data_IF_163404218351
#
_entry.id   IF_163404218351
#
_cell.length_a   1.000
_cell.length_b   1.000
_cell.length_c   1.000
_cell.angle_alpha   90.00
_cell.angle_beta   90.00
_cell.angle_gamma   90.00
#
_symmetry.space_group_name_H-M   'P 1'
#
loop_
_entity.id
_entity.type
_entity.pdbx_description
1 polymer ?
#
# COMPACT_ATOMS: atom_id res chain seq x y z
N UNK A 1 -13.88 40.51 -33.50
CA UNK A 1 -13.96 41.47 -32.85
C UNK A 1 -15.39 42.41 -32.44
N UNK A 2 -15.70 41.93 -31.99
CA UNK A 2 -17.19 42.69 -30.89
C UNK A 2 -17.00 43.47 -29.96
N UNK A 3 -16.52 44.59 -29.93
CA UNK A 3 -16.57 45.80 -28.69
C UNK A 3 -17.75 45.99 -28.27
N UNK A 4 -18.21 45.61 -27.12
CA UNK A 4 -19.39 45.70 -26.64
C UNK A 4 -19.25 46.36 -24.93
N UNK A 5 -18.92 47.78 -24.40
CA UNK A 5 -18.48 48.56 -23.56
C UNK A 5 -19.61 48.19 -22.46
N UNK A 6 -19.59 48.35 -21.64
CA UNK A 6 -20.35 48.16 -20.44
C UNK A 6 -20.94 49.15 -19.45
N UNK A 7 -21.40 49.64 -19.37
CA UNK A 7 -22.51 50.90 -19.22
C UNK A 7 -21.40 51.86 -17.81
N UNK A 8 -20.84 51.46 -17.23
CA UNK A 8 -19.47 52.23 -16.65
C UNK A 8 -18.44 52.28 -17.18
N UNK A 9 -17.79 51.87 -18.14
CA UNK A 9 -16.91 52.62 -18.91
C UNK A 9 -15.54 51.82 -18.07
N UNK A 10 -15.35 50.85 -17.35
CA UNK A 10 -13.93 50.04 -17.83
C UNK A 10 -14.34 48.59 -18.64
N UNK A 11 -12.85 48.87 -18.89
CA UNK A 11 -12.31 47.87 -19.78
C UNK A 11 -12.34 46.48 -18.97
N UNK A 12 -13.11 45.50 -19.27
CA UNK A 12 -13.11 44.52 -18.88
C UNK A 12 -11.86 43.25 -19.22
N UNK A 13 -11.09 43.24 -18.29
CA UNK A 13 -9.64 42.57 -18.53
C UNK A 13 -10.21 40.96 -18.51
N UNK A 14 -9.93 40.67 -19.76
CA UNK A 14 -9.52 38.93 -19.76
C UNK A 14 -10.57 37.77 -18.84
N UNK A 15 -11.35 37.38 -19.79
CA UNK A 15 -12.16 36.34 -19.60
C UNK A 15 -12.09 35.25 -20.52
N UNK A 16 -10.13 35.13 -20.47
CA UNK A 16 -9.92 33.71 -21.31
C UNK A 16 -9.98 32.64 -20.86
N UNK A 17 -10.66 32.35 -19.38
CA UNK A 17 -10.50 31.49 -18.86
C UNK A 17 -11.93 30.62 -19.63
N UNK A 18 -12.73 31.07 -20.07
CA UNK A 18 -14.01 30.80 -20.76
C UNK A 18 -13.63 29.91 -22.05
N UNK A 19 -14.08 28.09 -21.55
CA UNK A 19 -13.53 27.06 -22.66
C UNK A 19 -14.18 28.44 -24.16
N UNK A 20 -13.95 28.93 -24.84
CA UNK A 20 -14.41 28.84 -26.29
C UNK A 20 -14.60 27.61 -27.28
N UNK A 21 -15.65 27.02 -26.99
CA UNK A 21 -15.93 26.13 -28.17
C UNK A 21 -16.49 26.49 -29.55
N UNK A 22 -15.34 26.65 -30.03
CA UNK A 22 -14.93 26.46 -31.42
C UNK A 22 -15.83 25.83 -32.73
N UNK A 23 -17.41 26.28 -32.52
CA UNK A 23 -18.53 25.29 -33.63
C UNK A 23 -17.72 24.71 -34.52
N UNK A 24 -17.05 25.55 -35.34
CA UNK A 24 -16.03 24.98 -36.34
C UNK A 24 -14.95 23.82 -36.45
N UNK A 25 -14.28 24.04 -35.49
CA UNK A 25 -13.02 23.04 -35.03
C UNK A 25 -13.99 21.89 -34.12
N UNK A 26 -15.35 21.79 -33.43
CA UNK A 26 -15.96 20.51 -33.40
C UNK A 26 -16.46 20.38 -34.64
N UNK A 27 -17.24 20.80 -35.50
CA UNK A 27 -17.65 20.61 -36.83
C UNK A 27 -16.71 19.85 -37.47
N UNK A 28 -15.76 20.13 -37.58
CA UNK A 28 -14.00 18.98 -38.28
C UNK A 28 -14.22 17.90 -37.57
N UNK A 29 -13.79 18.10 -36.07
CA UNK A 29 -13.77 16.65 -35.36
C UNK A 29 -14.81 15.65 -35.32
N UNK A 30 -15.97 16.42 -35.79
CA UNK A 30 -17.19 15.60 -35.89
C UNK A 30 -17.42 14.90 -37.28
N UNK A 31 -17.20 15.32 -38.15
CA UNK A 31 -16.83 15.17 -39.71
C UNK A 31 -15.29 13.93 -39.44
N UNK A 32 -14.45 14.54 -39.25
CA UNK A 32 -13.19 13.32 -38.66
C UNK A 32 -13.55 12.16 -38.43
N UNK A 33 -14.57 11.84 -37.21
CA UNK A 33 -14.99 11.21 -36.65
C UNK A 33 -16.28 10.23 -37.50
N UNK A 34 -17.09 10.52 -38.03
CA UNK A 34 -17.94 10.27 -39.29
C UNK A 34 -17.55 9.32 -40.07
N UNK A 35 -16.06 10.51 -40.67
CA UNK A 35 -15.03 10.07 -41.78
C UNK A 35 -14.78 8.34 -41.64
N UNK A 36 -13.38 8.74 -40.08
CA UNK A 36 -12.98 7.33 -39.54
C UNK A 36 -14.43 6.59 -39.25
N UNK A 37 -15.56 6.46 -38.95
CA UNK A 37 -16.88 5.83 -38.78
C UNK A 37 -16.86 5.01 -40.25
N UNK A 38 -17.00 5.43 -40.96
CA UNK A 38 -17.14 5.28 -42.26
C UNK A 38 -16.37 4.19 -43.00
N UNK A 39 -15.33 4.77 -42.72
CA UNK A 39 -13.76 3.68 -43.02
C UNK A 39 -13.57 2.67 -42.21
N UNK A 40 -13.51 2.66 -41.01
CA UNK A 40 -13.92 1.44 -40.30
C UNK A 40 -15.13 0.56 -40.68
N UNK A 41 -16.17 1.15 -41.24
CA UNK A 41 -17.37 0.04 -41.50
C UNK A 41 -17.46 -0.27 -43.02
N UNK A 42 -16.42 0.50 -43.56
CA UNK A 42 -15.83 -0.66 -44.86
C UNK A 42 -14.93 -1.26 -44.79
N UNK A 43 -14.34 -1.26 -44.15
CA UNK A 43 -12.67 -2.39 -43.55
C UNK A 43 -13.48 -3.81 -43.30
N UNK A 44 -14.41 -3.24 -41.74
CA UNK A 44 -15.04 -4.40 -41.12
C UNK A 44 -15.75 -5.46 -42.30
N UNK A 45 -16.61 -4.41 -43.10
CA UNK A 45 -17.27 -5.36 -44.19
C UNK A 45 -16.26 -6.14 -45.28
N UNK A 46 -15.21 -5.74 -45.53
CA UNK A 46 -14.38 -5.87 -46.08
C UNK A 46 -13.52 -7.34 -45.80
N UNK A 47 -13.45 -7.15 -44.38
CA UNK A 47 -12.96 -8.78 -43.51
C UNK A 47 -14.18 -9.69 -43.45
N UNK A 48 -15.05 -9.25 -43.22
CA UNK A 48 -16.28 -10.09 -43.42
C UNK A 48 -16.38 -10.88 -44.70
N UNK A 49 -16.54 -10.20 -46.44
CA UNK A 49 -16.15 -10.73 -47.19
C UNK A 49 -15.20 -11.38 -47.16
N UNK A 50 -13.98 -11.20 -47.00
CA UNK A 50 -12.41 -12.27 -46.72
C UNK A 50 -12.62 -13.47 -45.74
N UNK A 51 -13.41 -13.69 -45.18
CA UNK A 51 -14.02 -14.26 -43.75
C UNK A 51 -12.92 -14.77 -42.76
N UNK A 52 -12.31 -13.09 -42.49
CA UNK A 52 -11.54 -12.63 -41.22
C UNK A 52 -11.81 -11.66 -40.43
N UNK A 53 -11.52 -12.01 -39.23
CA UNK A 53 -11.98 -11.19 -38.16
C UNK A 53 -11.06 -9.57 -38.39
N UNK A 54 -11.86 -8.80 -38.21
CA UNK A 54 -11.95 -7.12 -38.04
C UNK A 54 -10.75 -6.76 -37.30
N UNK A 55 -10.03 -6.50 -36.85
CA UNK A 55 -9.03 -5.78 -35.70
C UNK A 55 -8.72 -4.41 -36.39
N UNK A 56 -8.80 -3.72 -35.05
CA UNK A 56 -8.51 -1.90 -35.57
C UNK A 56 -7.14 -2.05 -35.63
N UNK A 57 -6.61 -0.61 -36.93
CA UNK A 57 -4.94 -1.16 -36.83
C UNK A 57 -4.61 -0.28 -35.71
N UNK A 58 -3.27 -0.83 -35.59
CA UNK A 58 -2.40 -0.14 -34.13
C UNK A 58 -1.78 1.02 -34.83
N UNK A 59 -1.82 1.52 -33.97
CA UNK A 59 -1.76 3.12 -33.65
C UNK A 59 0.01 3.35 -33.84
N UNK A 60 1.00 2.11 -33.48
CA UNK A 60 2.42 2.29 -32.82
C UNK A 60 2.48 2.60 -31.28
N UNK A 61 1.52 3.10 -30.88
CA UNK A 61 1.89 3.79 -29.61
C UNK A 61 1.63 2.40 -28.42
N UNK A 62 2.03 0.98 -29.13
CA UNK A 62 1.37 -0.11 -28.31
C UNK A 62 2.46 -0.33 -27.20
N UNK A 63 2.36 -0.99 -26.22
CA UNK A 63 3.78 -1.92 -25.64
C UNK A 63 3.49 -3.36 -26.10
N UNK A 64 4.48 -4.41 -25.65
CA UNK A 64 4.50 -5.70 -26.03
C UNK A 64 4.00 -6.39 -24.82
N UNK A 65 2.60 -7.17 -25.02
CA UNK A 65 1.87 -8.39 -24.22
C UNK A 65 3.73 -8.87 -22.89
N UNK A 66 2.90 -8.27 -21.78
CA UNK A 66 3.78 -9.29 -20.44
C UNK A 66 2.93 -10.36 -19.79
N UNK A 67 3.90 -10.68 -18.97
CA UNK A 67 2.76 -11.52 -18.36
C UNK A 67 2.54 -10.76 -16.94
N UNK A 68 1.25 -11.13 -16.66
CA UNK A 68 0.70 -10.22 -15.46
C UNK A 68 1.50 -10.41 -14.32
N UNK A 69 1.24 -9.55 -13.62
CA UNK A 69 2.44 -9.22 -12.06
C UNK A 69 1.15 -9.95 -11.19
N UNK A 70 -0.06 -10.06 -11.45
CA UNK A 70 -0.62 -9.29 -10.55
C UNK A 70 -1.79 -11.01 -10.62
N UNK A 71 -1.79 -11.76 -9.26
CA UNK A 71 -2.17 -13.10 -9.56
C UNK A 71 -4.01 -13.08 -9.22
N UNK A 72 -4.40 -13.21 -10.25
CA UNK A 72 -5.69 -13.13 -10.30
C UNK A 72 -7.04 -14.41 -9.35
N UNK A 73 -6.99 -13.64 -8.35
CA UNK A 73 -7.80 -14.40 -7.04
C UNK A 73 -9.25 -14.60 -7.60
N UNK A 74 -9.76 -15.81 -8.31
CA UNK A 74 -11.17 -16.54 -8.34
C UNK A 74 -11.83 -16.97 -7.21
N UNK A 75 -11.04 -17.44 -5.99
CA UNK A 75 -11.58 -18.10 -4.89
C UNK A 75 -12.75 -17.43 -3.82
N UNK A 76 -12.47 -16.02 -3.77
CA UNK A 76 -13.16 -14.91 -3.14
C UNK A 76 -14.96 -14.68 -4.08
N UNK A 77 -15.10 -15.11 -4.95
CA UNK A 77 -16.04 -15.26 -5.35
C UNK A 77 -17.15 -17.02 -5.39
N UNK A 78 -16.72 -17.88 -4.45
CA UNK A 78 -16.85 -19.26 -4.23
C UNK A 78 -18.20 -19.12 -3.32
N UNK A 79 -19.20 -18.96 -3.84
CA UNK A 79 -20.68 -19.12 -2.58
C UNK A 79 -21.04 -18.06 -2.33
N UNK A 80 -21.03 -16.80 -3.10
CA UNK A 80 -21.27 -15.74 -3.17
C UNK A 80 -22.75 -15.54 -4.12
N UNK A 81 -23.47 -15.21 -3.99
CA UNK A 81 -24.53 -15.11 -4.55
C UNK A 81 -25.40 -13.98 -4.82
N UNK A 82 -25.74 -13.40 -5.80
CA UNK A 82 -25.70 -11.89 -6.05
C UNK A 82 -27.19 -11.95 -6.70
N UNK A 83 -28.11 -11.31 -5.91
CA UNK A 83 -29.12 -10.87 -6.78
C UNK A 83 -29.04 -9.72 -8.14
N UNK A 84 -29.87 -11.00 -9.21
CA UNK A 84 -29.19 -10.11 -10.32
C UNK A 84 -30.85 -9.43 -10.82
N UNK A 85 -31.12 -8.01 -11.64
CA UNK A 85 -32.08 -7.70 -11.69
C UNK A 85 -32.48 -7.91 -13.22
N UNK A 86 -33.96 -8.42 -13.16
CA UNK A 86 -34.25 -9.41 -14.47
C UNK A 86 -34.44 -7.91 -15.28
N UNK A 87 -33.85 -8.28 -16.52
CA UNK A 87 -33.46 -7.28 -17.62
C UNK A 87 -31.73 -6.60 -17.53
N UNK A 88 -30.82 -7.38 -16.55
CA UNK A 88 -29.49 -7.14 -16.67
C UNK A 88 -28.71 -8.44 -17.59
N UNK A 89 -29.47 -8.92 -18.49
CA UNK A 89 -29.07 -9.59 -19.75
C UNK A 89 -28.19 -9.84 -19.83
N UNK A 90 -26.56 -10.38 -19.86
CA UNK A 90 -25.77 -11.04 -20.63
C UNK A 90 -25.84 -10.63 -21.67
N UNK A 91 -24.78 -9.55 -22.36
CA UNK A 91 -24.74 -8.84 -23.87
C UNK A 91 -24.12 -7.74 -23.98
N UNK A 92 -23.45 -7.29 -24.89
CA UNK A 92 -22.74 -6.29 -25.48
C UNK A 92 -22.83 -4.73 -24.77
N UNK A 93 -23.98 -4.34 -23.97
CA UNK A 93 -24.15 -3.61 -23.20
C UNK A 93 -24.84 -3.08 -21.78
N UNK A 94 -24.66 -4.40 -20.99
CA UNK A 94 -24.96 -4.47 -19.78
C UNK A 94 -24.10 -5.08 -18.50
N UNK A 95 -23.58 -4.37 -17.33
CA UNK A 95 -23.40 -4.95 -16.28
C UNK A 95 -24.38 -5.47 -15.79
N UNK A 96 -24.03 -7.03 -16.13
CA UNK A 96 -24.76 -8.23 -15.46
C UNK A 96 -24.10 -9.20 -14.58
N UNK A 97 -24.56 -10.03 -13.69
CA UNK A 97 -23.85 -10.77 -12.94
C UNK A 97 -22.53 -11.92 -13.50
N UNK A 98 -21.45 -11.67 -13.02
CA UNK A 98 -20.04 -12.43 -13.80
C UNK A 98 -18.93 -11.48 -13.70
N UNK A 99 -17.91 -11.67 -14.58
CA UNK A 99 -16.82 -11.17 -14.90
C UNK A 99 -17.25 -9.55 -15.60
N UNK A 100 -17.10 -8.45 -15.34
CA UNK A 100 -17.27 -7.16 -16.63
C UNK A 100 -15.73 -6.77 -17.30
N UNK A 101 -15.72 -6.65 -18.45
CA UNK A 101 -14.46 -6.36 -19.08
C UNK A 101 -15.09 -4.62 -19.37
N UNK A 102 -14.10 -3.42 -18.90
CA UNK A 102 -14.73 -1.89 -18.86
C UNK A 102 -13.77 -1.99 -20.31
N UNK A 103 -12.94 -2.65 -20.88
CA UNK A 103 -12.17 -1.98 -22.63
C UNK A 103 -13.08 -2.22 -23.39
N UNK A 104 -13.94 -3.89 -23.41
CA UNK A 104 -14.89 -4.39 -24.16
C UNK A 104 -16.28 -4.21 -23.98
N UNK A 105 -16.96 -3.66 -22.58
CA UNK A 105 -18.12 -3.64 -22.62
C UNK A 105 -18.94 -5.06 -22.45
N UNK A 106 -18.05 -6.02 -22.13
CA UNK A 106 -18.45 -7.32 -22.16
C UNK A 106 -18.31 -7.70 -20.65
N UNK A 107 -20.31 -8.81 -20.45
CA UNK A 107 -20.11 -9.69 -18.85
C UNK A 107 -19.67 -10.92 -19.60
N UNK A 108 -18.76 -11.51 -18.70
CA UNK A 108 -18.71 -13.33 -18.58
C UNK A 108 -19.18 -14.00 -17.35
N UNK A 109 -19.80 -14.90 -17.59
CA UNK A 109 -20.13 -15.86 -16.72
C UNK A 109 -19.54 -16.51 -15.81
N UNK A 110 -18.93 -17.40 -16.44
CA UNK A 110 -17.52 -18.19 -16.60
C UNK A 110 -16.19 -17.75 -16.16
N UNK A 111 -15.27 -18.22 -15.46
CA UNK A 111 -14.04 -17.77 -15.10
C UNK A 111 -13.24 -17.63 -16.41
N UNK A 112 -13.38 -19.26 -16.63
CA UNK A 112 -13.20 -19.64 -18.20
C UNK A 112 -13.03 -18.67 -19.40
N UNK A 113 -14.15 -18.35 -19.77
CA UNK A 113 -14.40 -17.49 -20.35
C UNK A 113 -13.96 -15.71 -20.38
N UNK A 114 -14.18 -15.16 -19.22
CA UNK A 114 -13.33 -14.11 -18.86
C UNK A 114 -12.03 -14.44 -19.35
N UNK A 115 -11.34 -15.09 -18.71
CA UNK A 115 -9.55 -15.36 -18.93
C UNK A 115 -9.49 -15.68 -20.73
N UNK A 116 -10.04 -16.30 -21.41
CA UNK A 116 -10.27 -16.04 -22.46
C UNK A 116 -10.53 -14.79 -23.23
N UNK A 117 -11.30 -14.33 -22.85
CA UNK A 117 -11.34 -12.89 -23.21
C UNK A 117 -10.29 -12.06 -22.91
N UNK A 118 -9.66 -12.05 -22.01
CA UNK A 118 -8.73 -10.91 -21.60
C UNK A 118 -7.48 -11.22 -22.23
N UNK A 119 -7.78 -12.58 -22.55
CA UNK A 119 -6.25 -12.97 -23.41
C UNK A 119 -6.69 -13.00 -24.97
N UNK A 120 -7.88 -12.57 -25.18
CA UNK A 120 -8.28 -12.66 -26.87
C UNK A 120 -7.45 -11.35 -27.48
N UNK A 121 -6.76 -12.04 -28.78
CA UNK A 121 -6.28 -10.29 -29.71
C UNK A 121 -7.26 -9.22 -29.50
N UNK A 122 -8.66 -9.30 -29.31
CA UNK A 122 -9.25 -8.25 -29.90
C UNK A 122 -9.40 -7.15 -28.70
N UNK A 123 -9.24 -7.87 -27.32
CA UNK A 123 -9.07 -7.50 -26.04
C UNK A 123 -7.61 -7.00 -25.78
N UNK A 124 -6.29 -7.60 -25.90
CA UNK A 124 -5.07 -6.98 -26.16
C UNK A 124 -4.64 -5.97 -26.66
N UNK A 125 -5.56 -5.71 -28.02
CA UNK A 125 -5.53 -4.39 -29.07
C UNK A 125 -6.27 -3.28 -28.66
N UNK A 126 -7.46 -3.48 -28.06
CA UNK A 126 -8.53 -2.62 -27.15
C UNK A 126 -7.42 -1.79 -26.01
N UNK A 127 -7.04 -3.21 -25.44
CA UNK A 127 -5.97 -2.39 -24.34
C UNK A 127 -4.53 -1.86 -24.84
N UNK A 128 -4.04 -1.43 -26.06
CA UNK A 128 -2.90 -1.36 -26.38
C UNK A 128 -1.12 -2.25 -26.37
N UNK A 129 -2.15 -3.46 -26.49
CA UNK A 129 -0.88 -4.55 -26.73
C UNK A 129 -0.57 -5.25 -27.86
N UNK A 130 0.15 -5.03 -28.03
CA UNK A 130 1.27 -6.20 -29.37
C UNK A 130 1.13 -7.58 -29.58
N UNK A 131 0.05 -8.76 -30.21
CA UNK A 131 0.28 -9.92 -29.98
C UNK A 131 1.87 -10.22 -30.90
N UNK A 132 2.69 -9.62 -30.88
CA UNK A 132 3.98 -9.77 -31.36
C UNK A 132 4.79 -10.60 -30.15
N UNK A 133 4.98 -11.77 -30.79
CA UNK A 133 6.32 -12.49 -29.83
C UNK A 133 7.61 -11.84 -30.24
N UNK A 134 8.39 -11.18 -29.76
CA UNK A 134 9.55 -11.22 -29.82
C UNK A 134 11.07 -12.07 -29.12
N UNK A 135 11.76 -12.72 -30.00
CA UNK A 135 13.30 -13.38 -29.02
C UNK A 135 14.17 -12.32 -28.43
N UNK A 136 13.74 -13.21 -26.79
CA UNK A 136 14.25 -12.35 -26.03
C UNK A 136 16.00 -12.22 -26.28
N UNK A 137 16.85 -11.12 -26.23
CA UNK A 137 18.26 -11.11 -26.60
C UNK A 137 19.26 -11.96 -25.24
N UNK A 138 20.26 -12.18 -25.54
CA UNK A 138 21.13 -12.51 -24.60
C UNK A 138 21.05 -11.36 -23.38
N UNK A 139 21.19 -9.97 -23.85
CA UNK A 139 21.31 -8.73 -22.55
C UNK A 139 20.54 -8.82 -21.63
N UNK A 140 19.26 -9.03 -23.09
CA UNK A 140 17.61 -8.85 -21.74
C UNK A 140 17.42 -9.99 -20.98
N UNK A 141 17.99 -11.20 -21.08
CA UNK A 141 18.10 -12.22 -20.03
C UNK A 141 19.29 -12.42 -18.78
N UNK A 142 20.38 -11.66 -19.09
CA UNK A 142 21.28 -11.37 -18.01
C UNK A 142 20.78 -10.09 -17.45
N UNK A 143 20.43 -9.00 -17.88
CA UNK A 143 19.40 -8.26 -16.70
C UNK A 143 18.39 -8.18 -16.48
N UNK A 144 17.61 -9.68 -16.67
CA UNK A 144 15.95 -10.14 -15.86
C UNK A 144 16.73 -11.44 -14.86
N UNK A 145 17.83 -11.70 -15.42
CA UNK A 145 18.64 -12.76 -14.15
C UNK A 145 19.10 -11.81 -13.06
N UNK A 146 19.90 -10.29 -13.61
CA UNK A 146 20.42 -9.54 -12.70
C UNK A 146 19.11 -8.91 -11.41
N UNK A 147 18.18 -8.85 -12.15
CA UNK A 147 17.20 -8.20 -11.40
C UNK A 147 16.29 -9.12 -10.34
N UNK A 148 16.46 -9.98 -10.85
CA UNK A 148 15.55 -11.38 -10.28
C UNK A 148 16.90 -11.79 -9.02
N UNK A 149 18.45 -11.79 -9.26
CA UNK A 149 18.85 -11.77 -7.71
C UNK A 149 19.50 -10.84 -7.18
N UNK A 150 18.91 -9.71 -7.88
CA UNK A 150 19.12 -8.22 -6.98
C UNK A 150 17.94 -8.44 -5.90
N UNK A 151 16.55 -8.68 -6.08
CA UNK A 151 15.43 -9.22 -5.33
C UNK A 151 15.24 -10.14 -4.42
N UNK A 152 16.32 -11.26 -4.83
CA UNK A 152 16.77 -12.17 -3.55
C UNK A 152 17.33 -11.82 -2.96
N UNK A 153 18.31 -11.37 -3.25
CA UNK A 153 19.54 -10.48 -2.25
C UNK A 153 18.98 -9.34 -1.57
N UNK A 154 18.08 -8.57 -1.73
CA UNK A 154 17.50 -7.83 -0.85
C UNK A 154 16.63 -8.50 -0.08
N UNK A 155 15.75 -9.45 -0.46
CA UNK A 155 15.07 -10.11 0.25
C UNK A 155 15.93 -10.75 1.49
N UNK A 156 17.11 -11.44 1.22
CA UNK A 156 18.34 -12.27 2.11
C UNK A 156 18.73 -10.65 2.93
N UNK A 157 19.31 -9.49 2.68
CA UNK A 157 19.28 -8.75 3.58
C UNK A 157 18.37 -8.37 4.37
N UNK A 158 17.29 -8.46 4.11
CA UNK A 158 16.09 -8.26 5.47
C UNK A 158 16.16 -9.38 6.04
N UNK A 159 16.55 -10.77 5.75
CA UNK A 159 16.48 -11.44 6.45
C UNK A 159 17.23 -11.75 7.83
N UNK A 160 18.44 -10.58 8.03
CA UNK A 160 19.63 -10.71 8.59
C UNK A 160 19.08 -9.92 9.58
N UNK A 161 18.37 -10.85 10.79
CA UNK A 161 17.30 -10.07 11.84
C UNK A 161 18.51 -9.85 13.07
N UNK A 162 19.94 -10.35 12.97
CA UNK A 162 20.84 -9.71 14.38
C UNK A 162 20.90 -8.72 14.55
N UNK A 163 21.24 -7.69 15.77
CA UNK A 163 21.99 -6.03 15.55
C UNK A 163 23.62 -6.36 15.58
N UNK A 164 23.79 -7.45 15.50
CA UNK A 164 25.44 -7.66 15.58
C UNK A 164 25.73 -7.80 13.64
N UNK A 165 25.19 -8.71 13.30
CA UNK A 165 25.28 -8.66 12.06
C UNK A 165 24.72 -7.46 10.75
N UNK A 166 23.84 -5.91 11.37
CA UNK A 166 23.85 -5.40 10.84
C UNK A 166 24.56 -4.51 10.90
N UNK A 167 25.11 -4.24 12.18
CA UNK A 167 26.63 -3.72 12.60
C UNK A 167 27.56 -4.03 11.88
N UNK A 168 28.02 -5.02 11.69
CA UNK A 168 28.74 -5.68 10.41
C UNK A 168 28.84 -5.17 9.17
N UNK A 169 27.26 -5.52 8.34
CA UNK A 169 27.30 -5.04 7.01
C UNK A 169 27.20 -3.33 7.12
N UNK A 170 27.01 -2.40 8.04
CA UNK A 170 27.04 -0.97 8.24
C UNK A 170 28.21 -0.78 7.84
N UNK A 171 29.31 -1.58 9.01
CA UNK A 171 31.16 -1.49 9.07
C UNK A 171 31.62 -1.81 8.06
N UNK A 172 31.33 -2.63 6.79
CA UNK A 172 31.54 -2.99 5.83
C UNK A 172 31.19 -2.21 4.48
N UNK A 173 30.04 -1.88 4.52
CA UNK A 173 29.77 -0.40 3.36
C UNK A 173 30.31 1.00 3.90
N UNK A 174 30.72 1.13 5.19
CA UNK A 174 31.15 2.13 5.80
C UNK A 174 32.97 2.22 5.22
N UNK A 175 33.55 0.58 5.41
CA UNK A 175 34.92 0.45 4.75
C UNK A 175 35.20 0.46 3.22
N UNK A 176 34.09 -0.11 2.57
CA UNK A 176 34.00 -0.01 0.81
C UNK A 176 33.58 1.24 0.46
N UNK A 177 33.18 2.39 1.32
CA UNK A 177 33.20 3.82 0.87
C UNK A 177 34.00 4.19 0.70
N UNK A 178 34.67 4.03 1.99
CA UNK A 178 36.10 4.60 1.91
C UNK A 178 37.32 4.29 1.35
N UNK A 179 37.19 3.14 0.59
CA UNK A 179 37.97 2.60 -0.45
C UNK A 179 37.54 3.16 -1.36
N UNK A 180 36.51 3.29 -1.78
CA UNK A 180 36.19 3.96 -3.14
C UNK A 180 36.24 5.62 -3.05
N UNK A 181 36.35 6.22 -1.66
CA UNK A 181 36.93 7.58 -1.49
C UNK A 181 38.37 7.61 -1.82
N UNK A 182 39.26 6.20 -1.04
CA UNK A 182 40.92 6.39 -1.93
C UNK A 182 40.77 6.49 -2.72
N UNK A 183 40.17 5.26 -3.68
CA UNK A 183 40.03 5.23 -5.38
C UNK A 183 40.06 6.37 -5.37
N UNK A 184 39.12 7.00 -5.87
CA UNK A 184 38.74 8.30 -6.45
C UNK A 184 39.79 9.62 -6.15
N UNK A 185 40.31 9.41 -4.80
CA UNK A 185 41.63 10.57 -4.41
C UNK A 185 42.30 10.06 -5.41
N UNK A 186 43.54 8.56 -4.91
CA UNK A 186 44.53 8.19 -5.95
C UNK A 186 43.86 8.71 -7.74
N UNK A 187 43.11 8.32 -8.23
CA UNK A 187 42.99 8.53 -9.36
C UNK A 187 42.50 10.23 -9.97
N UNK A 188 42.02 11.17 -8.99
CA UNK A 188 42.23 12.49 -9.08
C UNK A 188 44.01 13.07 -9.06
N UNK A 189 44.44 12.15 -7.88
CA UNK A 189 45.72 12.74 -7.99
C UNK A 189 46.53 12.12 -8.99
N UNK A 190 46.71 10.90 -9.57
CA UNK A 190 47.08 10.68 -10.74
C UNK A 190 46.99 11.64 -12.11
N UNK A 191 45.74 11.93 -12.01
CA UNK A 191 45.19 12.97 -13.26
C UNK A 191 45.84 14.59 -13.03
N UNK A 192 46.03 14.82 -11.45
CA UNK A 192 46.88 16.03 -11.73
C UNK A 192 48.41 15.78 -11.76
N UNK A 193 48.81 14.78 -11.27
CA UNK A 193 50.22 14.66 -11.84
C UNK A 193 50.63 14.96 -13.24
N UNK A 194 49.39 14.20 -14.03
CA UNK A 194 49.77 14.18 -15.42
C UNK A 194 49.72 14.88 -16.25
N UNK A 195 48.44 16.03 -15.46
CA UNK A 195 48.13 17.50 -16.30
C UNK A 195 49.69 18.51 -16.08
N UNK A 196 50.23 18.30 -14.54
CA UNK A 196 51.65 19.06 -14.65
C UNK A 196 52.44 18.35 -15.53
N UNK A 197 52.87 16.98 -15.36
CA UNK A 197 53.93 16.89 -16.46
C UNK A 197 54.04 17.28 -18.11
N UNK A 198 52.71 17.42 -18.67
CA UNK A 198 52.02 17.86 -19.11
C UNK A 198 52.49 19.37 -19.47
N UNK A 199 51.70 20.28 -18.40
CA UNK A 199 52.20 22.01 -18.28
C UNK A 199 53.81 21.95 -18.26
N UNK A 200 54.78 21.15 -17.59
CA UNK A 200 56.18 21.26 -17.85
C UNK A 200 56.55 20.85 -18.99
N UNK A 201 56.26 20.18 -20.20
CA UNK A 201 56.51 20.03 -21.22
C UNK A 201 56.32 21.27 -22.20
N UNK A 202 54.91 21.45 -22.07
CA UNK A 202 54.07 23.18 -22.75
C UNK A 202 55.41 23.97 -21.98
N UNK A 203 55.59 24.19 -20.83
CA UNK A 203 56.58 25.05 -20.39
C UNK A 203 57.58 25.24 -20.90
N UNK A 204 58.84 23.85 -21.48
CA UNK A 204 59.88 23.49 -22.13
C UNK A 204 59.66 23.84 -23.62
N UNK A 205 58.36 23.76 -24.47
CA UNK A 205 58.35 23.78 -25.66
C UNK A 205 58.26 25.03 -26.25
N UNK A 206 57.91 26.04 -25.09
CA UNK A 206 58.19 27.64 -25.09
C UNK A 206 58.56 28.17 -24.30
N UNK A 207 59.64 28.70 -24.34
CA UNK A 207 61.32 29.63 -23.72
C UNK A 207 60.44 30.69 -22.93
N UNK A 208 61.07 31.16 -22.11
CA UNK A 208 60.77 32.26 -20.94
C UNK A 208 59.94 33.72 -21.78
N UNK A 209 59.22 33.55 -21.41
CA UNK A 209 58.77 35.57 -20.80
C UNK A 209 57.39 35.79 -20.33
N UNK A 210 57.23 36.74 -19.25
CA UNK A 210 55.96 37.74 -18.75
C UNK A 210 55.46 36.91 -17.33
N UNK A 211 55.92 37.88 -16.81
CA UNK A 211 55.12 38.47 -15.33
C UNK A 211 54.00 39.28 -15.64
N UNK A 212 53.08 38.31 -14.91
CA UNK A 212 51.99 39.63 -14.37
C UNK A 212 51.62 39.55 -13.04
N UNK A 213 51.39 40.33 -12.20
CA UNK A 213 50.75 39.73 -10.76
C UNK A 213 49.11 40.11 -10.30
N UNK A 214 49.03 39.46 -9.54
CA UNK A 214 47.29 39.00 -9.34
C UNK A 214 46.79 38.55 -8.49
N UNK A 215 47.13 39.47 -6.97
CA UNK A 215 46.41 38.86 -5.67
C UNK A 215 44.63 38.73 -5.68
N UNK A 216 44.64 37.63 -5.11
CA UNK A 216 43.23 37.40 -4.25
C UNK A 216 43.05 36.06 -3.41
N UNK A 217 43.55 36.24 -2.24
CA UNK A 217 43.10 35.68 -1.31
C UNK A 217 41.49 35.75 -0.53
N UNK A 218 40.83 34.91 -0.57
CA UNK A 218 39.42 34.98 -0.29
C UNK A 218 38.81 33.43 0.13
N UNK A 219 39.16 32.93 1.41
CA UNK A 219 38.46 31.63 1.92
C UNK A 219 37.21 32.18 2.12
N UNK A 220 36.45 30.65 1.73
CA UNK A 220 35.20 30.78 2.85
C UNK A 220 33.77 31.63 2.55
N UNK A 221 32.79 31.90 1.30
CA UNK A 221 31.83 32.10 1.24
C UNK A 221 30.38 31.07 0.80
N UNK A 222 30.04 30.13 1.32
CA UNK A 222 28.48 30.21 1.45
C UNK A 222 28.02 28.64 2.01
N UNK A 223 28.21 28.73 3.13
CA UNK A 223 26.69 28.59 4.27
C UNK A 223 26.09 29.54 4.75
N UNK A 224 24.53 28.83 4.31
CA UNK A 224 23.80 29.70 4.81
C UNK A 224 22.34 29.92 4.02
N UNK A 225 21.16 29.50 4.46
CA UNK A 225 19.80 29.95 4.45
C UNK A 225 19.30 28.73 4.43
N UNK A 226 18.21 28.67 5.69
CA UNK A 226 17.67 28.03 5.68
C UNK A 226 16.36 28.77 5.20
N UNK A 227 15.11 27.83 5.05
CA UNK A 227 13.67 28.61 4.82
C UNK A 227 13.07 27.62 5.77
N UNK A 228 11.61 28.59 6.21
CA UNK A 228 10.88 28.19 7.40
C UNK A 228 9.74 27.03 7.10
N UNK A 229 9.13 26.52 7.76
CA UNK A 229 8.15 25.45 8.08
C UNK A 229 6.34 26.22 7.94
N UNK A 230 5.46 25.63 7.50
CA UNK A 230 3.78 25.34 8.12
C UNK A 230 2.97 26.19 6.95
N UNK A 231 2.10 25.42 7.17
CA UNK A 231 1.64 24.50 8.22
C UNK A 231 0.48 23.32 7.58
N UNK A 232 -0.02 22.68 8.38
CA UNK A 232 -0.90 21.34 8.28
C UNK A 232 -2.19 22.13 8.56
N UNK A 233 -3.04 21.36 7.78
CA UNK A 233 -4.10 21.84 8.48
C UNK A 233 -5.48 21.55 7.17
N UNK A 234 -5.90 20.35 7.10
CA UNK A 234 -7.56 19.98 7.07
C UNK A 234 -7.93 18.86 7.42
N UNK A 235 -7.80 18.91 8.72
CA UNK A 235 -9.04 17.77 9.42
C UNK A 235 -10.39 18.29 9.54
N UNK A 236 -11.06 18.33 8.15
CA UNK A 236 -12.34 18.20 7.55
C UNK A 236 -13.26 17.36 8.87
N UNK A 237 -14.62 17.96 9.45
CA UNK A 237 -15.02 17.34 10.89
C UNK A 237 -15.73 15.71 10.06
N UNK A 238 -15.37 14.87 10.49
CA UNK A 238 -15.83 13.49 9.82
C UNK A 238 -16.58 12.95 11.55
N UNK A 239 -16.43 13.72 12.36
CA UNK A 239 -17.57 13.26 13.81
C UNK A 239 -18.65 12.59 13.73
N UNK A 240 -19.57 13.36 12.70
CA UNK A 240 -20.81 12.96 12.32
C UNK A 240 -21.01 11.50 11.31
N UNK A 241 -20.30 11.47 10.60
CA UNK A 241 -20.10 9.73 9.96
C UNK A 241 -19.60 8.49 10.84
N UNK A 242 -18.70 9.19 11.22
CA UNK A 242 -18.12 7.82 12.34
C UNK A 242 -18.94 7.84 13.70
N UNK A 243 -19.51 8.51 14.27
CA UNK A 243 -20.57 8.48 15.12
C UNK A 243 -22.16 7.69 15.09
N UNK A 244 -22.45 7.74 14.00
CA UNK A 244 -23.85 7.08 13.05
C UNK A 244 -23.16 5.75 12.97
N UNK A 245 -22.16 5.48 12.45
CA UNK A 245 -21.89 4.15 12.05
C UNK A 245 -21.02 3.01 13.60
N UNK A 246 -20.90 4.06 14.98
CA UNK A 246 -20.30 3.22 15.49
C UNK A 246 -21.86 2.73 16.26
N UNK A 247 -22.90 3.95 16.33
CA UNK A 247 -24.41 3.76 16.95
C UNK A 247 -24.86 2.18 16.31
N UNK A 248 -24.68 1.98 15.41
CA UNK A 248 -25.29 0.82 14.57
C UNK A 248 -24.48 -0.26 14.83
N UNK A 249 -23.03 -0.46 15.19
CA UNK A 249 -22.28 -1.38 15.65
C UNK A 249 -22.72 -1.96 16.88
N UNK A 250 -22.69 -0.54 17.69
CA UNK A 250 -22.87 -0.66 19.02
C UNK A 250 -24.21 -1.77 19.41
N UNK A 251 -25.22 -1.43 18.81
CA UNK A 251 -26.75 -1.83 18.77
C UNK A 251 -26.65 -3.13 18.21
N UNK A 252 -25.92 -3.75 17.15
CA UNK A 252 -25.54 -5.08 16.63
C UNK A 252 -25.01 -6.15 17.45
N UNK A 253 -24.02 -5.44 18.33
CA UNK A 253 -23.04 -6.15 19.31
C UNK A 253 -24.05 -6.52 20.78
N UNK A 254 -24.95 -5.34 21.19
CA UNK A 254 -25.77 -5.83 22.33
C UNK A 254 -27.23 -6.33 21.71
N UNK A 255 -27.35 -6.92 20.13
CA UNK A 255 -28.35 -7.08 20.03
C UNK A 255 -28.14 -8.54 19.88
N UNK A 256 -27.07 -8.99 18.82
CA UNK A 256 -26.25 -10.15 19.23
C UNK A 256 -26.50 -10.91 19.80
N UNK A 257 -26.83 -12.31 20.15
CA UNK A 257 -26.92 -13.49 20.76
C UNK A 257 -25.77 -13.99 20.34
N UNK A 258 -25.12 -14.09 19.23
CA UNK A 258 -24.36 -14.94 18.58
C UNK A 258 -22.90 -15.11 18.79
N UNK A 259 -22.51 -14.17 20.09
CA UNK A 259 -21.32 -13.89 20.27
C UNK A 259 -21.01 -14.59 21.80
N UNK A 260 -20.77 -15.50 22.19
CA UNK A 260 -20.82 -15.78 23.55
C UNK A 260 -19.61 -15.34 24.31
N UNK A 261 -19.24 -15.05 25.26
CA UNK A 261 -18.68 -14.71 26.05
C UNK A 261 -18.24 -12.93 26.03
N UNK A 262 -18.74 -12.24 24.97
CA UNK A 262 -18.76 -10.67 25.22
C UNK A 262 -19.38 -10.31 25.65
N UNK A 263 -19.25 -9.07 26.43
CA UNK A 263 -20.34 -7.87 26.51
C UNK A 263 -19.68 -6.74 26.13
N UNK A 264 -20.67 -5.88 26.15
CA UNK A 264 -19.75 -4.37 25.35
C UNK A 264 -20.77 -3.35 26.15
N UNK A 265 -20.06 -2.31 25.96
CA UNK A 265 -21.31 -0.91 26.96
C UNK A 265 -19.70 0.16 26.30
N UNK A 266 -20.69 1.40 26.99
CA UNK A 266 -20.16 2.89 26.77
C UNK A 266 -20.14 2.92 28.20
N UNK A 267 -18.38 3.60 28.18
CA UNK A 267 -17.55 4.04 29.22
C UNK A 267 -18.63 5.05 29.82
N UNK A 268 -18.89 6.05 29.14
CA UNK A 268 -19.97 7.10 29.31
C UNK A 268 -20.88 7.31 28.10
N UNK A 269 -22.02 7.16 29.10
CA UNK A 269 -23.24 7.53 27.73
C UNK A 269 -22.93 8.92 27.14
N UNK A 270 -22.28 9.46 27.40
CA UNK A 270 -22.51 10.62 26.45
C UNK A 270 -21.36 10.52 24.96
N UNK A 271 -20.37 9.65 25.17
CA UNK A 271 -19.22 9.30 24.23
C UNK A 271 -19.74 8.05 23.67
N UNK A 272 -19.28 8.13 22.98
CA UNK A 272 -19.95 6.95 21.49
C UNK A 272 -18.42 6.46 21.10
N UNK A 273 -17.56 7.10 21.34
CA UNK A 273 -16.16 6.56 21.00
C UNK A 273 -15.48 5.93 22.11
N UNK A 274 -15.92 5.71 23.08
CA UNK A 274 -15.58 4.79 24.27
C UNK A 274 -15.97 3.48 24.52
N UNK A 275 -15.70 2.70 24.51
CA UNK A 275 -16.53 1.00 24.99
C UNK A 275 -16.06 0.45 26.30
N UNK A 276 -16.40 0.45 27.05
CA UNK A 276 -16.43 -0.62 27.74
C UNK A 276 -16.93 -2.23 27.27
N UNK A 277 -15.53 -3.19 27.15
CA UNK A 277 -16.17 -4.26 27.03
C UNK A 277 -15.47 -5.45 27.96
N UNK A 278 -16.34 -6.56 28.42
CA UNK A 278 -15.70 -7.55 29.67
C UNK A 278 -15.96 -8.72 28.23
N UNK A 279 -14.61 -9.08 28.50
CA UNK A 279 -13.98 -10.60 27.57
C UNK A 279 -14.18 -12.18 28.62
N UNK A 280 -15.38 -12.83 28.78
CA UNK A 280 -15.03 -13.90 29.45
C UNK A 280 -14.89 -15.21 28.56
N UNK A 281 -13.30 -15.37 29.13
CA UNK A 281 -13.12 -16.68 28.13
C UNK A 281 -13.35 -17.92 28.67
N UNK A 282 -13.56 -18.97 27.24
CA UNK A 282 -14.52 -20.30 27.84
C UNK A 282 -13.07 -20.82 28.49
N UNK A 283 -14.10 -21.96 29.52
CA UNK A 283 -12.96 -22.99 30.52
C UNK A 283 -12.09 -23.76 29.94
N UNK A 284 -12.50 -24.73 28.53
CA UNK A 284 -11.58 -25.37 27.71
C UNK A 284 -10.32 -24.12 27.68
N UNK A 285 -10.26 -23.14 27.32
CA UNK A 285 -8.59 -22.21 27.00
C UNK A 285 -7.63 -22.88 28.14
N UNK A 286 -6.55 -23.30 27.62
CA UNK A 286 -5.52 -24.13 28.10
C UNK A 286 -5.22 -23.09 28.94
N UNK A 287 -4.23 -21.39 28.78
CA UNK A 287 -3.96 -21.17 29.98
C UNK A 287 -5.19 -19.85 30.69
N UNK A 288 -5.69 -19.38 29.91
CA UNK A 288 -6.83 -18.45 30.23
C UNK A 288 -8.11 -18.76 30.48
N UNK A 289 -8.30 -20.41 30.78
CA UNK A 289 -10.23 -20.67 30.71
C UNK A 289 -10.63 -19.96 31.81
N UNK A 290 -11.94 -19.55 32.27
CA UNK A 290 -12.46 -19.23 33.06
C UNK A 290 -12.15 -17.37 33.48
N UNK A 291 -11.96 -16.88 32.74
CA UNK A 291 -11.15 -15.16 33.31
C UNK A 291 -11.98 -14.37 32.85
N UNK A 292 -12.26 -13.48 33.23
CA UNK A 292 -12.91 -12.44 32.85
C UNK A 292 -12.33 -10.89 33.08
N UNK A 293 -12.04 -11.01 31.82
CA UNK A 293 -11.06 -9.53 31.48
C UNK A 293 -11.83 -8.41 30.94
N UNK A 294 -11.78 -7.01 31.89
CA UNK A 294 -11.78 -5.87 31.08
C UNK A 294 -11.29 -5.20 30.30
N UNK A 295 -11.65 -4.74 29.31
CA UNK A 295 -11.19 -3.55 28.22
C UNK A 295 -11.58 -2.42 27.57
N UNK A 296 -10.89 -1.41 27.68
CA UNK A 296 -11.30 -0.11 27.01
C UNK A 296 -11.30 -0.47 25.63
N UNK A 297 -12.29 0.29 24.37
CA UNK A 297 -11.96 0.34 23.11
C UNK A 297 -11.94 1.58 23.22
N UNK A 298 -11.07 2.42 22.03
CA UNK A 298 -11.09 3.67 21.97
C UNK A 298 -11.25 3.96 20.52
N UNK A 299 -12.42 4.55 20.02
CA UNK A 299 -12.30 4.71 18.46
C UNK A 299 -11.57 6.19 18.55
N UNK A 300 -10.94 5.95 17.25
CA UNK A 300 -10.40 7.65 16.86
C UNK A 300 -11.36 7.94 15.88
N UNK A 301 -11.05 9.73 16.23
CA UNK A 301 -12.32 10.35 14.80
C UNK A 301 -12.52 9.97 13.44
N UNK A 302 -11.02 9.61 13.12
CA UNK A 302 -10.92 9.41 11.83
C UNK A 302 -12.06 7.43 11.33
N UNK A 303 -12.51 6.71 12.45
CA UNK A 303 -13.10 6.01 12.49
C UNK A 303 -14.04 5.67 11.63
N UNK A 304 -14.01 4.85 10.67
CA UNK A 304 -13.44 3.23 10.18
C UNK A 304 -12.20 3.29 9.66
N UNK A 305 -11.21 4.37 8.99
CA UNK A 305 -10.33 4.85 8.34
C UNK A 305 -9.01 4.45 8.89
N UNK A 306 -8.64 4.95 10.37
CA UNK A 306 -8.11 3.86 11.40
C UNK A 306 -8.42 3.29 12.16
N UNK A 307 -7.40 2.55 12.88
CA UNK A 307 -8.05 0.98 13.65
C UNK A 307 -8.84 1.94 15.46
N UNK A 308 -9.32 1.39 15.82
CA UNK A 308 -9.39 1.98 17.23
C UNK A 308 -8.39 0.66 18.01
N UNK A 309 -8.32 1.79 19.57
CA UNK A 309 -7.05 1.11 20.48
C UNK A 309 -7.74 0.04 21.13
N UNK A 310 -6.93 -0.92 22.00
CA UNK A 310 -7.97 -1.69 23.08
C UNK A 310 -6.79 -2.06 23.38
N UNK A 311 -7.42 -1.47 24.89
CA UNK A 311 -6.54 -1.37 26.27
C UNK A 311 -7.32 -2.02 27.34
N UNK A 312 -6.53 -3.15 28.00
CA UNK A 312 -6.69 -4.13 29.28
C UNK A 312 -6.59 -2.91 30.37
N UNK A 313 -7.81 -3.30 31.06
CA UNK A 313 -7.77 -3.08 32.35
C UNK A 313 -7.37 -3.29 33.46
N UNK A 314 -6.81 -3.51 34.78
CA UNK A 314 -6.60 -4.25 35.51
C UNK A 314 -7.45 -4.82 36.30
N UNK A 315 -7.50 -6.42 36.39
CA UNK A 315 -6.00 -7.03 36.45
C UNK A 315 -5.35 -7.17 35.06
N UNK A 316 -4.53 -6.77 34.40
CA UNK A 316 -4.31 -6.79 33.02
C UNK A 316 -3.75 -8.28 32.65
N UNK A 317 -4.20 -8.82 31.87
CA UNK A 317 -3.88 -10.32 31.36
C UNK A 317 -2.20 -10.29 30.90
N UNK A 318 -1.80 -11.51 31.72
CA UNK A 318 0.30 -11.52 30.75
C UNK A 318 -0.05 -12.58 29.86
N UNK A 319 -0.07 -11.94 28.67
CA UNK A 319 0.45 -12.54 27.22
C UNK A 319 0.79 -11.80 26.37
N UNK A 320 1.65 -12.63 25.65
CA UNK A 320 2.57 -12.48 25.08
C UNK A 320 2.80 -10.82 23.97
N UNK A 321 1.25 -10.84 23.49
CA UNK A 321 0.80 -9.53 22.97
C UNK A 321 -0.08 -8.46 22.94
N UNK A 322 0.07 -8.36 24.84
CA UNK A 322 -0.17 -7.52 25.77
C UNK A 322 0.79 -6.67 25.97
N UNK A 323 0.49 -5.65 25.92
CA UNK A 323 2.33 -4.20 26.71
C UNK A 323 1.55 -4.48 28.27
N UNK A 324 2.95 -4.35 29.10
CA UNK A 324 2.16 -3.56 30.52
C UNK A 324 1.30 -3.19 31.03
N UNK A 325 1.27 -1.74 30.05
CA UNK A 325 -0.08 -0.90 29.99
C UNK A 325 -0.68 -1.24 29.69
N UNK A 326 -1.12 -2.59 29.71
CA UNK A 326 -2.22 -3.52 29.42
C UNK A 326 -3.22 -3.25 27.84
N UNK A 327 -2.14 -2.17 26.63
CA UNK A 327 -2.07 -1.97 25.43
C UNK A 327 -1.83 -3.33 24.61
N UNK A 328 -3.19 -3.54 23.82
CA UNK A 328 -3.33 -5.10 23.11
C UNK A 328 -2.32 -4.49 21.44
N UNK A 329 -1.44 -5.29 20.39
CA UNK A 329 -0.77 -5.13 19.50
C UNK A 329 -0.93 -6.39 18.82
N UNK A 330 -1.70 -6.13 17.72
CA UNK A 330 -1.93 -7.51 16.97
C UNK A 330 -2.20 -6.91 15.56
N UNK A 331 -1.92 -8.09 14.28
CA UNK A 331 -2.09 -7.09 13.36
C UNK A 331 -3.02 -6.28 12.59
N UNK A 332 -4.50 -6.60 12.85
CA UNK A 332 -5.49 -6.04 12.49
C UNK A 332 -5.90 -4.87 13.33
N UNK A 333 -4.71 -4.37 14.99
CA UNK A 333 -5.22 -2.95 14.60
C UNK A 333 -3.88 -2.24 14.44
N UNK A 334 -2.85 -2.71 13.58
CA UNK A 334 -2.47 -1.89 12.95
C UNK A 334 -2.75 -0.98 11.90
N UNK A 335 -1.98 0.01 11.95
CA UNK A 335 -2.75 1.12 10.87
C UNK A 335 -2.33 0.88 9.11
N UNK A 336 -3.15 0.75 8.37
CA UNK A 336 -3.44 0.26 6.83
C UNK A 336 -1.94 1.15 6.24
N UNK A 337 -1.11 1.81 6.65
CA UNK A 337 0.10 1.89 6.22
C UNK A 337 0.80 0.74 5.42
N UNK A 338 1.76 1.06 4.07
CA UNK A 338 2.61 0.34 3.53
C UNK A 338 3.53 -0.52 4.51
N UNK A 339 4.05 -1.23 5.55
CA UNK A 339 4.93 -1.69 6.09
C UNK A 339 5.96 -2.29 5.38
N UNK A 340 7.23 -0.67 5.24
CA UNK A 340 8.39 -0.58 5.14
C UNK A 340 8.96 -1.79 5.16
N UNK A 341 9.19 -2.70 5.97
CA UNK A 341 9.57 -3.95 5.97
C UNK A 341 8.79 -5.23 5.98
N UNK A 342 7.62 -4.90 5.17
CA UNK A 342 6.80 -6.03 4.91
C UNK A 342 6.32 -7.47 5.72
N UNK A 343 6.32 -7.22 6.51
CA UNK A 343 6.25 -8.04 7.58
C UNK A 343 4.96 -8.84 8.30
N UNK A 344 4.29 -7.83 7.63
CA UNK A 344 2.63 -8.43 7.26
C UNK A 344 2.10 -7.81 6.08
N UNK A 345 1.07 -8.77 5.74
CA UNK A 345 0.46 -8.61 4.28
C UNK A 345 -0.90 -6.95 4.58
N UNK A 346 -1.20 -6.33 3.60
CA UNK A 346 -1.83 -5.29 3.77
C UNK A 346 -3.58 -6.25 4.22
N UNK A 347 -3.50 -6.68 3.71
CA UNK A 347 -4.88 -7.99 4.38
C UNK A 347 -5.14 -8.35 5.49
N UNK A 348 -3.84 -8.72 6.79
CA UNK A 348 -3.46 -8.63 7.60
C UNK A 348 -4.08 -7.41 8.56
N UNK A 349 -3.65 -6.39 8.16
CA UNK A 349 -3.55 -4.98 8.92
C UNK A 349 -5.28 -4.68 8.80
N UNK A 350 -5.20 -3.82 9.63
CA UNK A 350 -6.59 -2.87 9.09
C UNK A 350 -7.15 -2.37 8.42
N UNK A 351 -8.31 -2.94 8.01
CA UNK A 351 -9.40 -2.17 7.21
C UNK A 351 -10.54 -1.74 7.38
N UNK A 352 -11.08 -0.82 6.62
CA UNK A 352 -12.34 -0.33 6.91
C UNK A 352 -13.60 -1.09 7.24
N UNK A 353 -13.44 -2.38 6.37
CA UNK A 353 -14.19 -3.44 6.06
C UNK A 353 -14.54 -4.24 7.68
N UNK A 354 -13.67 -4.01 8.42
CA UNK A 354 -13.46 -4.49 10.07
C UNK A 354 -14.46 -3.54 11.17
N UNK A 355 -14.86 -4.31 11.88
CA UNK A 355 -15.89 -4.51 13.11
C UNK A 355 -15.36 -4.54 14.33
N UNK A 356 -16.03 -3.41 15.17
CA UNK A 356 -15.66 -4.10 16.78
C UNK A 356 -15.46 -5.71 16.69
N UNK A 357 -16.73 -5.97 16.69
CA UNK A 357 -17.44 -7.40 16.75
C UNK A 357 -15.52 -8.68 15.92
N UNK A 358 -15.38 -8.43 14.80
CA UNK A 358 -14.08 -9.30 14.19
C UNK A 358 -13.00 -8.82 15.09
N UNK A 359 -12.48 -7.31 15.73
CA UNK A 359 -11.34 -6.97 16.64
C UNK A 359 -11.80 -7.87 17.68
N UNK A 360 -12.58 -8.44 18.17
CA UNK A 360 -13.27 -9.11 19.57
C UNK A 360 -12.89 -10.67 19.63
N UNK A 361 -13.26 -11.03 18.32
CA UNK A 361 -13.32 -12.50 18.05
C UNK A 361 -12.09 -13.04 17.96
N UNK A 362 -10.70 -11.80 16.89
CA UNK A 362 -9.40 -12.06 17.00
C UNK A 362 -8.89 -12.26 18.38
N UNK A 363 -9.44 -11.33 19.63
CA UNK A 363 -8.87 -10.93 20.92
C UNK A 363 -9.03 -12.50 21.60
N UNK A 364 -10.21 -13.51 21.32
CA UNK A 364 -10.37 -14.67 21.89
C UNK A 364 -9.84 -15.33 21.16
N UNK A 365 -9.19 -15.38 19.93
CA UNK A 365 -9.00 -16.30 19.49
C UNK A 365 -7.08 -16.40 19.60
N UNK A 366 -6.78 -15.23 20.05
CA UNK A 366 -5.51 -14.77 20.93
C UNK A 366 -5.23 -15.78 22.49
N UNK A 367 -6.35 -15.55 22.66
CA UNK A 367 -6.36 -16.47 23.97
C UNK A 367 -6.48 -17.86 23.62
N UNK A 368 -6.85 -18.34 23.07
CA UNK A 368 -6.93 -19.40 22.84
C UNK A 368 -5.41 -20.02 22.27
N UNK A 369 -4.78 -19.75 21.68
CA UNK A 369 -3.78 -19.77 21.38
C UNK A 369 -2.52 -18.45 20.94
N UNK A 370 -2.17 -18.29 22.06
CA UNK A 370 -1.20 -17.23 22.11
C UNK A 370 0.05 -17.11 21.02
N UNK A 371 0.20 -15.86 20.13
CA UNK A 371 1.36 -15.90 19.53
C UNK A 371 2.50 -15.25 19.94
N UNK A 372 3.62 -15.53 19.72
CA UNK A 372 4.95 -14.92 20.17
C UNK A 372 5.92 -15.45 19.09
N UNK A 373 5.26 -14.96 17.62
CA UNK A 373 6.47 -14.41 16.32
C UNK A 373 6.17 -12.91 16.70
N UNK A 374 5.42 -11.62 16.90
CA UNK A 374 5.62 -10.49 17.24
C UNK A 374 5.05 -9.88 18.44
N UNK A 375 6.11 -10.27 19.90
CA UNK A 375 5.63 -9.97 20.87
C UNK A 375 5.67 -8.93 21.82
N UNK A 376 4.04 -8.30 22.15
CA UNK A 376 4.39 -6.77 23.19
C UNK A 376 5.42 -7.01 24.40
N UNK A 377 5.10 -7.98 24.46
CA UNK A 377 5.66 -8.59 25.81
C UNK A 377 6.81 -9.91 26.25
N UNK A 378 8.26 -9.56 25.69
CA UNK A 378 9.34 -10.63 25.81
C UNK A 378 8.99 -11.16 26.49
N UNK A 379 8.86 -11.10 28.31
CA UNK A 379 8.68 -11.60 28.99
C UNK A 379 7.90 -12.82 29.10
N UNK A 380 6.69 -12.68 28.29
CA UNK A 380 5.74 -13.64 28.42
C UNK A 380 5.96 -14.62 27.46
N UNK A 381 6.33 -14.26 26.29
CA UNK A 381 6.55 -14.94 24.82
C UNK A 381 7.89 -15.44 25.49
N UNK A 382 8.95 -15.61 26.31
CA UNK A 382 10.11 -16.13 26.14
C UNK A 382 9.73 -17.21 27.17
N UNK A 383 8.56 -17.27 28.09
CA UNK A 383 8.15 -17.90 29.18
C UNK A 383 6.93 -18.98 28.51
N UNK A 384 6.31 -18.43 27.78
CA UNK A 384 5.45 -19.13 26.35
C UNK A 384 6.14 -20.30 25.83
N UNK A 385 7.35 -20.45 25.13
CA UNK A 385 8.41 -21.03 24.50
C UNK A 385 8.45 -21.91 25.58
N UNK A 386 9.45 -21.74 26.47
CA UNK A 386 9.34 -23.13 27.38
C UNK A 386 8.53 -23.80 27.82
N UNK A 387 7.54 -23.31 28.56
CA UNK A 387 6.24 -24.15 28.62
C UNK A 387 5.88 -24.86 27.72
N UNK A 388 5.77 -24.31 26.46
CA UNK A 388 5.82 -25.39 25.09
C UNK A 388 6.65 -26.02 25.03
N UNK A 389 7.62 -25.96 25.68
CA UNK A 389 8.91 -27.10 25.21
C UNK A 389 8.78 -28.34 26.55
N UNK A 390 8.21 -27.73 27.16
CA UNK A 390 8.42 -28.32 28.69
C UNK A 390 9.43 -28.21 29.81
N UNK A 391 10.01 -27.46 29.53
CA UNK A 391 11.24 -26.53 30.39
C UNK A 391 10.66 -25.77 31.32
N UNK A 392 9.69 -25.37 31.19
CA UNK A 392 8.88 -23.86 33.11
C UNK A 392 7.11 -24.31 32.37
N UNK A 393 7.01 -24.19 34.15
CA UNK A 393 5.40 -23.87 33.88
C UNK A 393 4.89 -22.43 34.99
N UNK A 394 5.55 -22.04 34.79
CA UNK A 394 5.66 -20.41 34.85
C UNK A 394 4.61 -19.53 34.25
N UNK A 395 4.55 -19.49 32.84
CA UNK A 395 3.77 -18.83 32.00
C UNK A 395 2.61 -19.18 32.38
N UNK A 396 1.97 -20.52 32.89
CA UNK A 396 0.94 -20.45 33.33
C UNK A 396 0.45 -20.66 34.19
N UNK A 397 1.38 -20.45 35.60
CA UNK A 397 1.29 -20.22 36.82
C UNK A 397 0.63 -18.66 36.85
N UNK A 398 1.41 -17.63 35.96
CA UNK A 398 1.23 -16.25 36.28
C UNK A 398 -0.44 -16.70 35.39
N UNK A 399 -0.58 -16.88 33.97
CA UNK A 399 -2.04 -16.86 33.58
C UNK A 399 -2.78 -17.14 34.57
N UNK A 400 -2.78 -18.36 35.32
CA UNK A 400 -3.89 -18.65 36.40
C UNK A 400 -3.73 -17.63 37.66
N UNK A 401 -2.59 -16.66 37.84
CA UNK A 401 -3.34 -15.91 38.73
C UNK A 401 -3.93 -14.94 37.96
N UNK A 402 -3.49 -14.56 36.78
CA UNK A 402 -4.39 -13.19 36.30
C UNK A 402 -6.04 -13.57 36.18
N UNK A 403 -6.20 -14.67 36.00
CA UNK A 403 -7.15 -15.59 35.90
C UNK A 403 -8.64 -15.09 37.35
N UNK A 404 -7.34 -15.41 38.48
CA UNK A 404 -8.20 -15.51 39.87
C UNK A 404 -8.41 -13.90 40.21
N UNK A 405 -7.25 -13.31 39.96
CA UNK A 405 -7.78 -11.70 40.18
C UNK A 405 -8.30 -11.13 39.38
N UNK A 406 -9.01 -11.46 38.58
CA UNK A 406 -9.46 -11.47 37.48
C UNK A 406 -10.96 -11.51 37.75
N UNK A 407 -11.59 -12.63 38.44
CA UNK A 407 -12.57 -12.73 39.31
C UNK A 407 -13.32 -12.12 40.61
N UNK A 408 -11.77 -11.18 41.17
CA UNK A 408 -12.13 -10.56 42.39
C UNK A 408 -11.07 -11.71 43.64
N UNK A 409 -10.80 -12.95 42.79
CA UNK A 409 -10.18 -14.15 44.04
C UNK A 409 -9.13 -13.82 44.23
N UNK A 410 -8.53 -12.91 45.43
CA UNK A 410 -7.48 -12.44 46.26
C UNK A 410 -6.34 -11.35 45.02
#
# INVERSE_FOLDING_TARGET
MSNKTSAYGQAAGDTDFRKKYDVEEYAAKAKNREEGEREERKARYEAKLAGKKYYKPLDGSETLTTARNATQDFSKLVGTTTLVPAGSAVGKRGRGAGFFCETCELTFKDNKQWIEHVNSMQHQRATGHTGEVRKATAEEVHARIEAVWERMQARKREDIITLQERLQVRKEEDDKEREEKRRKKKDAADRKRLEKEEAKKVKTEYGDDVRIEGEHDEDDMMAVMGFTGNPVGMAGSAGSAAASLLQRQLKQMQAGKDIPGISCGLVKDDNIFEWEVMLMINDDCKYYGGGNFRAHLTFPPAYPHMPPTLRFQQPIPFHPNIYESGELCISILHPPEEDRFGYEAASERWSPVQTPETILLSVISLFADPNDESPANLEAAKLLREDREGRGKEFRRRCRKCVRESLGED
#
